data_IF_407704378868
#
_entry.id   IF_407704378868
#
_cell.length_a   1.000
_cell.length_b   1.000
_cell.length_c   1.000
_cell.angle_alpha   90.00
_cell.angle_beta   90.00
_cell.angle_gamma   90.00
#
_symmetry.space_group_name_H-M   'P 1'
#
loop_
_entity.id
_entity.type
_entity.pdbx_description
1 polymer ?
#
# COMPACT_ATOMS: atom_id res chain seq x y z
N UNK A 1 -23.19 -10.07 -3.92
CA UNK A 1 -24.62 -10.40 -3.97
C UNK A 1 -25.32 -8.68 -3.95
N UNK A 2 -24.69 -7.80 -2.97
CA UNK A 2 -25.27 -6.53 -2.64
C UNK A 2 -25.51 -5.68 -3.88
N UNK A 3 -24.22 -6.07 -4.69
CA UNK A 3 -23.88 -4.84 -5.94
C UNK A 3 -25.41 -5.30 -6.82
N UNK A 4 -25.00 -6.76 -7.09
CA UNK A 4 -25.68 -7.20 -8.26
C UNK A 4 -27.51 -6.58 -7.74
N UNK A 5 -28.01 -6.68 -6.87
CA UNK A 5 -29.26 -6.33 -6.38
C UNK A 5 -29.71 -4.29 -6.74
N UNK A 6 -28.56 -3.67 -6.44
CA UNK A 6 -28.49 -2.43 -6.80
C UNK A 6 -28.48 -2.05 -8.53
N UNK A 7 -27.50 -2.71 -9.34
CA UNK A 7 -28.07 -2.81 -10.46
C UNK A 7 -29.41 -2.88 -11.46
N UNK A 8 -30.34 -3.86 -10.39
CA UNK A 8 -31.81 -4.16 -11.26
C UNK A 8 -32.47 -3.13 -10.35
N UNK A 9 -32.06 -1.99 -9.38
CA UNK A 9 -33.19 -1.03 -9.17
C UNK A 9 -33.01 -0.06 -9.95
N UNK A 10 -34.63 0.39 -10.10
CA UNK A 10 -34.56 1.84 -11.26
C UNK A 10 -33.98 2.84 -10.13
N UNK A 11 -33.36 3.76 -10.38
CA UNK A 11 -33.06 5.07 -10.64
C UNK A 11 -34.06 5.97 -9.72
N UNK A 12 -34.50 5.60 -8.61
CA UNK A 12 -35.33 6.52 -7.97
C UNK A 12 -35.31 8.03 -8.38
N UNK A 13 -35.88 8.59 -9.15
CA UNK A 13 -35.75 10.37 -9.76
C UNK A 13 -36.91 10.95 -8.69
N UNK A 14 -36.97 11.45 -7.53
CA UNK A 14 -37.41 12.32 -6.83
C UNK A 14 -38.17 13.76 -7.28
N UNK A 15 -39.69 13.80 -7.90
CA UNK A 15 -40.26 15.19 -8.27
C UNK A 15 -40.04 16.25 -7.45
N UNK A 16 -39.57 17.29 -7.75
CA UNK A 16 -39.22 18.58 -6.56
C UNK A 16 -40.23 18.38 -5.73
N UNK A 17 -41.90 18.31 -5.89
CA UNK A 17 -42.33 18.16 -4.64
C UNK A 17 -42.48 17.60 -3.90
N UNK A 18 -41.75 16.18 -4.24
CA UNK A 18 -41.30 15.26 -3.37
C UNK A 18 -40.05 15.70 -2.13
N UNK A 19 -39.21 16.51 -2.92
CA UNK A 19 -38.15 16.59 -2.45
C UNK A 19 -38.78 17.80 -1.36
N UNK A 20 -38.79 18.81 -1.22
CA UNK A 20 -40.00 20.16 -0.91
C UNK A 20 -40.43 19.33 0.63
N UNK A 21 -41.02 18.11 0.50
CA UNK A 21 -41.40 17.72 1.43
C UNK A 21 -40.57 17.40 3.27
N UNK A 22 -41.08 17.43 4.02
CA UNK A 22 -40.19 17.15 5.57
C UNK A 22 -39.96 15.83 5.67
N UNK A 23 -40.80 15.21 4.97
CA UNK A 23 -40.41 13.60 5.11
C UNK A 23 -39.43 12.89 4.41
N UNK A 24 -38.64 13.92 3.47
CA UNK A 24 -37.94 13.77 2.28
C UNK A 24 -36.53 13.91 3.49
N UNK A 25 -36.40 15.41 3.87
CA UNK A 25 -35.21 15.69 4.73
C UNK A 25 -34.86 14.74 5.76
N UNK A 26 -35.53 13.64 6.30
CA UNK A 26 -35.02 12.83 7.03
C UNK A 26 -34.47 11.52 6.51
N UNK A 27 -35.30 11.70 5.25
CA UNK A 27 -34.46 10.58 4.31
C UNK A 27 -33.27 10.50 4.14
N UNK A 28 -33.04 11.97 3.58
CA UNK A 28 -31.48 12.38 3.31
C UNK A 28 -30.53 12.59 4.31
N UNK A 29 -30.97 13.15 5.62
CA UNK A 29 -30.20 12.92 6.92
C UNK A 29 -29.69 11.49 7.08
N UNK A 30 -30.72 10.42 6.55
CA UNK A 30 -30.18 9.32 7.14
C UNK A 30 -29.29 8.20 5.78
N UNK A 31 -29.24 9.13 4.75
CA UNK A 31 -28.33 8.41 3.88
C UNK A 31 -26.94 9.23 3.84
N UNK A 32 -26.93 10.73 4.29
CA UNK A 32 -25.70 11.10 4.47
C UNK A 32 -25.09 10.57 6.06
N UNK A 33 -25.94 10.03 6.69
CA UNK A 33 -25.43 9.95 7.70
C UNK A 33 -24.78 8.13 7.94
N UNK A 34 -25.69 7.26 6.87
CA UNK A 34 -25.08 6.01 6.82
C UNK A 34 -24.03 6.56 5.54
N UNK A 35 -23.78 7.62 4.69
CA UNK A 35 -23.03 7.44 3.72
C UNK A 35 -21.66 7.94 4.89
N UNK A 36 -21.40 8.76 5.85
CA UNK A 36 -20.58 9.08 6.60
C UNK A 36 -19.65 8.16 7.23
N UNK A 37 -21.17 7.36 8.30
CA UNK A 37 -20.48 5.94 8.58
C UNK A 37 -19.92 5.17 8.03
N UNK A 38 -20.16 4.88 6.40
CA UNK A 38 -19.27 3.80 6.01
C UNK A 38 -18.31 4.61 5.36
N UNK A 39 -18.15 5.44 4.94
CA UNK A 39 -16.72 6.39 4.49
C UNK A 39 -15.82 6.63 5.45
N UNK A 40 -16.17 6.72 6.98
CA UNK A 40 -15.28 6.82 8.46
C UNK A 40 -14.74 5.21 8.51
N UNK A 41 -15.41 4.28 8.29
CA UNK A 41 -15.06 2.76 8.78
C UNK A 41 -13.97 2.61 7.33
N UNK A 42 -14.45 3.24 6.42
CA UNK A 42 -13.27 2.91 4.93
C UNK A 42 -11.80 3.54 5.17
N UNK A 43 -12.25 4.69 5.58
CA UNK A 43 -10.85 5.43 5.78
C UNK A 43 -10.30 5.03 7.06
N UNK A 44 -10.64 4.57 8.03
CA UNK A 44 -10.28 4.07 9.31
C UNK A 44 -9.31 2.86 9.11
N UNK A 45 -9.74 1.78 8.35
CA UNK A 45 -9.59 0.45 7.62
C UNK A 45 -8.29 0.54 6.73
N UNK A 46 -8.81 1.87 5.92
CA UNK A 46 -7.35 2.07 5.06
C UNK A 46 -6.07 3.14 6.00
N UNK A 47 -6.66 3.89 6.83
CA UNK A 47 -5.42 3.96 7.52
C UNK A 47 -4.79 3.27 8.09
N UNK A 48 -5.64 2.02 9.36
CA UNK A 48 -5.30 0.95 9.66
C UNK A 48 -4.34 -0.37 8.77
N UNK A 49 -4.86 -0.33 7.82
CA UNK A 49 -3.99 -1.09 6.95
C UNK A 49 -2.99 -0.62 5.96
N UNK A 50 -2.89 0.67 6.16
CA UNK A 50 -1.65 1.57 5.17
C UNK A 50 -1.02 1.60 6.57
N UNK A 51 -1.12 1.56 7.39
CA UNK A 51 -0.06 1.98 8.36
C UNK A 51 0.48 0.91 9.06
N UNK A 52 0.00 -0.44 8.82
CA UNK A 52 0.42 -1.18 9.18
C UNK A 52 1.73 -1.88 8.11
N UNK A 53 2.61 -2.29 8.97
CA UNK A 53 2.59 -2.99 10.32
C UNK A 53 3.52 -1.89 11.41
N UNK A 54 3.48 -0.90 11.38
CA UNK A 54 3.78 0.17 11.90
C UNK A 54 2.76 0.61 12.74
N UNK A 55 3.38 0.76 14.23
CA UNK A 55 1.76 1.42 14.93
C UNK A 55 1.57 2.80 15.42
N UNK A 56 0.65 2.96 15.27
CA UNK A 56 0.66 4.83 15.65
C UNK A 56 1.04 5.17 16.92
N UNK A 57 1.44 4.26 17.98
CA UNK A 57 2.02 4.70 19.30
C UNK A 57 3.30 4.62 18.53
N UNK A 58 4.22 3.81 17.66
CA UNK A 58 5.58 4.02 17.28
C UNK A 58 5.91 5.71 17.44
N UNK A 59 4.50 6.50 16.18
CA UNK A 59 4.43 7.95 16.06
C UNK A 59 4.58 9.16 17.16
N UNK A 60 4.12 8.26 18.09
CA UNK A 60 3.70 9.27 19.17
C UNK A 60 5.46 9.05 20.14
N UNK A 61 5.88 7.81 19.89
CA UNK A 61 6.82 7.78 20.69
C UNK A 61 8.14 8.41 20.18
N UNK A 62 8.23 8.82 19.18
CA UNK A 62 9.28 9.39 18.01
C UNK A 62 8.62 10.43 18.21
N UNK A 63 7.95 11.44 18.35
CA UNK A 63 7.61 12.92 18.35
C UNK A 63 7.68 13.02 20.02
N UNK A 64 7.46 12.39 20.64
CA UNK A 64 7.60 12.57 22.46
C UNK A 64 9.18 11.98 22.24
N UNK A 65 9.92 11.42 21.90
CA UNK A 65 11.39 11.17 21.62
C UNK A 65 12.07 12.60 21.19
N UNK A 66 11.87 12.94 20.05
CA UNK A 66 12.16 14.53 19.19
C UNK A 66 11.95 15.55 20.31
N UNK A 67 10.68 15.74 21.05
CA UNK A 67 10.41 16.55 21.59
C UNK A 67 11.98 16.81 23.38
N UNK A 68 11.38 15.41 23.59
CA UNK A 68 12.70 15.30 24.75
C UNK A 68 14.08 15.53 24.47
N UNK A 69 14.62 15.55 22.91
CA UNK A 69 15.68 15.95 22.76
C UNK A 69 15.88 16.96 22.51
N UNK A 70 15.62 17.62 21.94
CA UNK A 70 15.47 19.16 22.03
C UNK A 70 15.03 20.08 23.01
N UNK A 71 14.66 19.50 23.94
CA UNK A 71 14.71 20.30 25.22
C UNK A 71 15.41 19.63 25.88
N UNK A 72 15.74 18.75 26.44
CA UNK A 72 17.18 17.95 27.28
C UNK A 72 18.61 18.68 26.70
N UNK A 73 18.61 18.69 25.49
CA UNK A 73 20.36 18.73 24.41
C UNK A 73 20.96 18.09 24.98
N UNK A 74 21.08 16.64 25.32
CA UNK A 74 22.40 16.20 25.96
C UNK A 74 23.27 15.86 24.54
N UNK A 75 24.95 16.18 25.18
CA UNK A 75 25.61 16.49 24.19
C UNK A 75 26.37 15.05 23.46
N UNK A 76 25.78 14.31 23.64
CA UNK A 76 25.34 12.57 22.82
C UNK A 76 24.70 13.14 21.50
N UNK A 77 24.04 13.42 21.28
CA UNK A 77 22.98 13.61 20.30
C UNK A 77 22.92 14.76 19.91
N UNK A 78 24.10 16.06 20.11
CA UNK A 78 24.82 17.37 19.54
C UNK A 78 24.28 16.99 18.16
N UNK A 79 24.96 16.77 17.08
CA UNK A 79 24.84 16.56 15.48
C UNK A 79 22.91 16.51 15.33
N UNK A 80 22.21 15.70 15.75
CA UNK A 80 21.05 15.62 15.50
C UNK A 80 20.18 16.90 15.83
N UNK A 81 20.26 16.97 17.05
CA UNK A 81 19.79 18.68 17.64
C UNK A 81 20.22 19.88 16.45
N UNK A 82 21.18 19.80 16.32
CA UNK A 82 21.58 20.75 15.47
C UNK A 82 21.23 20.58 13.86
N UNK A 83 20.90 19.63 13.31
CA UNK A 83 19.78 19.38 12.55
C UNK A 83 18.44 19.19 12.29
N UNK A 84 17.90 19.26 13.58
CA UNK A 84 16.64 19.10 13.94
C UNK A 84 16.32 21.04 14.12
N UNK A 85 17.05 21.70 15.03
CA UNK A 85 16.80 23.30 14.86
C UNK A 85 17.37 23.72 13.02
N UNK A 86 17.98 23.10 12.34
CA UNK A 86 18.30 23.29 11.48
C UNK A 86 17.26 23.71 10.02
N UNK A 87 16.15 22.65 11.30
CA UNK A 87 15.00 22.38 10.18
C UNK A 87 14.12 23.17 10.77
N UNK A 88 14.10 23.07 11.86
CA UNK A 88 12.97 24.69 12.47
C UNK A 88 13.57 25.85 12.15
N UNK A 89 14.32 26.35 11.59
CA UNK A 89 14.57 27.60 10.89
C UNK A 89 14.65 27.90 9.27
N UNK A 90 14.51 26.37 8.67
CA UNK A 90 14.11 25.98 7.34
C UNK A 90 12.69 26.38 7.04
N UNK A 91 11.72 26.09 8.13
CA UNK A 91 10.59 26.32 8.26
C UNK A 91 9.73 27.18 9.10
N UNK A 92 10.34 28.81 8.77
CA UNK A 92 10.14 30.34 8.81
C UNK A 92 9.58 30.57 10.45
N UNK A 93 9.65 29.25 11.51
CA UNK A 93 8.97 29.67 12.35
C UNK A 93 9.49 31.36 13.01
N UNK A 94 8.24 32.05 13.41
CA UNK A 94 8.21 33.34 13.50
C UNK A 94 9.47 33.36 15.39
N UNK A 95 10.22 34.48 15.65
CA UNK A 95 11.14 34.26 16.10
C UNK A 95 10.50 34.69 17.91
N UNK A 96 8.97 35.03 17.83
CA UNK A 96 8.72 34.93 19.27
C UNK A 96 7.49 33.95 19.87
N UNK A 97 8.04 32.99 19.40
CA UNK A 97 7.14 32.08 19.31
C UNK A 97 8.06 31.17 20.39
N UNK A 98 7.45 30.54 21.91
CA UNK A 98 8.37 30.28 23.32
C UNK A 98 9.26 28.70 22.49
N UNK A 99 9.76 28.21 23.27
CA UNK A 99 10.67 27.31 22.66
C UNK A 99 10.14 26.32 22.75
N UNK A 100 9.25 25.63 23.59
CA UNK A 100 8.13 24.45 23.84
C UNK A 100 7.49 24.60 22.59
N UNK A 101 6.64 25.50 21.99
CA UNK A 101 5.79 25.32 20.84
C UNK A 101 6.62 25.23 19.40
N UNK A 102 7.96 25.63 19.70
CA UNK A 102 8.61 25.32 18.29
C UNK A 102 9.25 23.64 18.54
N UNK A 103 9.40 23.37 19.51
CA UNK A 103 9.94 21.81 19.94
C UNK A 103 8.96 21.12 19.69
N UNK A 104 7.56 21.40 20.07
CA UNK A 104 6.71 20.82 19.89
C UNK A 104 6.44 21.05 18.21
N UNK A 105 5.78 21.58 17.57
CA UNK A 105 5.71 21.76 16.11
C UNK A 105 7.30 21.41 15.30
N UNK A 106 8.25 21.22 15.10
CA UNK A 106 9.05 20.46 14.76
C UNK A 106 9.06 19.24 14.88
N UNK A 107 9.28 18.53 15.93
CA UNK A 107 9.29 17.42 16.52
C UNK A 107 7.86 16.11 15.53
N UNK A 108 7.00 16.95 15.94
CA UNK A 108 5.49 16.72 14.98
C UNK A 108 5.40 16.36 13.52
N UNK A 109 6.00 17.26 13.43
CA UNK A 109 6.42 17.58 11.53
C UNK A 109 7.53 15.91 11.46
N UNK A 110 8.58 16.20 11.92
CA UNK A 110 9.79 15.49 11.78
C UNK A 110 9.65 14.26 12.08
N UNK A 111 8.83 14.10 13.37
CA UNK A 111 7.91 12.38 13.65
C UNK A 111 7.33 11.94 12.19
N UNK A 112 6.18 12.92 11.91
CA UNK A 112 5.26 12.19 11.26
C UNK A 112 5.81 11.69 9.04
N UNK A 113 6.88 12.76 9.36
CA UNK A 113 7.82 12.83 8.01
C UNK A 113 8.77 11.63 8.00
N UNK A 114 9.39 11.12 9.06
CA UNK A 114 10.22 10.07 9.20
C UNK A 114 9.14 8.67 9.29
N UNK A 115 8.14 8.87 10.13
CA UNK A 115 7.28 7.81 9.91
C UNK A 115 6.47 7.70 8.53
N UNK A 116 6.04 8.39 7.82
CA UNK A 116 5.91 8.25 6.58
C UNK A 116 6.84 7.73 5.79
N UNK A 117 7.88 8.23 5.32
CA UNK A 117 9.81 7.26 5.18
C UNK A 117 9.77 6.02 5.39
N UNK A 118 9.97 5.61 6.66
CA UNK A 118 9.72 4.57 7.45
C UNK A 118 8.93 3.00 6.54
N UNK A 119 7.69 4.10 6.77
CA UNK A 119 6.37 2.76 6.03
C UNK A 119 6.70 2.49 4.95
N UNK A 120 7.17 3.62 3.87
CA UNK A 120 7.83 3.66 2.18
C UNK A 120 8.85 2.62 2.25
N UNK A 121 9.55 2.75 3.21
CA UNK A 121 11.01 2.10 2.93
C UNK A 121 10.51 0.46 3.34
N UNK A 122 9.54 0.14 4.73
CA UNK A 122 9.35 -1.28 4.58
C UNK A 122 8.81 -1.85 3.99
N UNK A 123 7.81 -0.92 3.18
CA UNK A 123 6.75 -1.69 2.02
C UNK A 123 7.78 -1.82 0.95
N UNK A 124 8.34 -0.94 0.46
CA UNK A 124 9.86 -1.60 -0.37
C UNK A 124 9.78 -2.47 -0.07
N UNK A 125 10.99 -2.64 0.72
CA UNK A 125 11.60 -4.00 1.50
C UNK A 125 10.88 -5.40 1.46
N UNK A 126 9.83 -5.04 1.72
CA UNK A 126 8.76 -6.62 1.85
C UNK A 126 8.35 -6.44 0.38
N UNK A 127 8.02 -5.80 -0.60
CA UNK A 127 8.00 -6.31 -1.72
C UNK A 127 9.05 -6.81 -2.43
N UNK A 128 10.31 -5.77 -2.57
CA UNK A 128 11.36 -6.71 -2.85
C UNK A 128 11.28 -8.41 -2.35
N UNK A 129 11.56 -8.15 -1.23
CA UNK A 129 11.44 -9.55 -0.80
C UNK A 129 10.37 -10.72 -1.36
N UNK A 130 9.47 -10.03 -1.49
CA UNK A 130 8.23 -11.09 -1.83
C UNK A 130 8.41 -11.07 -3.42
N UNK A 131 9.42 -10.54 -3.99
CA UNK A 131 9.30 -10.42 -5.42
C UNK A 131 10.50 -11.78 -5.79
N UNK A 132 11.52 -11.96 -4.61
CA UNK A 132 12.09 -13.01 -4.44
C UNK A 132 11.45 -14.65 -5.02
N UNK A 133 11.22 -15.27 -6.45
CA UNK A 133 10.21 -16.78 -6.50
C UNK A 133 11.47 -17.29 -6.62
N UNK A 134 12.71 -17.97 -6.15
CA UNK A 134 13.46 -18.74 -6.28
C UNK A 134 13.19 -20.00 -5.51
N UNK A 135 12.97 -19.73 -3.92
CA UNK A 135 12.40 -20.38 -3.13
C UNK A 135 10.94 -21.80 -3.63
N UNK A 136 10.31 -21.43 -4.36
CA UNK A 136 9.29 -21.88 -5.38
C UNK A 136 9.98 -22.84 -6.06
N UNK A 137 11.45 -22.97 -6.63
CA UNK A 137 11.77 -23.87 -7.78
C UNK A 137 12.91 -24.61 -6.72
N UNK A 138 12.73 -24.37 -5.78
CA UNK A 138 13.97 -25.29 -4.98
C UNK A 138 12.97 -26.87 -4.18
N UNK A 139 13.91 -27.53 -4.08
CA UNK A 139 13.39 -29.10 -3.81
C UNK A 139 12.76 -28.92 -2.23
N UNK A 140 11.76 -29.60 -1.96
CA UNK A 140 10.83 -28.95 -0.94
C UNK A 140 11.72 -29.57 0.42
N UNK A 141 12.59 -31.00 0.12
CA UNK A 141 12.98 -31.62 0.98
C UNK A 141 14.40 -30.88 1.45
N UNK A 142 15.20 -30.03 0.52
CA UNK A 142 16.40 -29.28 0.74
C UNK A 142 16.19 -27.99 0.79
N UNK A 143 16.51 -26.68 1.58
CA UNK A 143 16.18 -25.61 1.65
C UNK A 143 17.73 -24.72 1.66
N UNK A 144 17.44 -24.33 0.64
CA UNK A 144 19.02 -22.85 0.55
C UNK A 144 19.39 -22.08 2.13
N UNK A 145 20.45 -21.88 2.29
CA UNK A 145 21.01 -20.86 3.70
C UNK A 145 20.43 -19.43 3.07
N UNK A 146 20.02 -19.35 1.34
CA UNK A 146 19.32 -18.05 1.30
C UNK A 146 18.00 -17.93 1.45
N UNK A 147 17.21 -19.49 1.05
CA UNK A 147 15.93 -19.13 1.20
C UNK A 147 15.51 -19.30 2.62
N UNK A 148 16.05 -19.63 3.39
CA UNK A 148 15.99 -19.72 5.33
C UNK A 148 16.06 -18.26 5.55
N UNK A 149 17.72 -17.26 5.22
CA UNK A 149 17.74 -15.89 5.48
C UNK A 149 16.45 -15.47 4.63
N UNK A 150 16.24 -15.73 3.62
CA UNK A 150 14.92 -14.84 2.95
C UNK A 150 13.87 -15.21 3.69
N UNK A 151 13.04 -16.02 4.73
CA UNK A 151 12.51 -16.59 5.26
C UNK A 151 12.71 -15.73 6.52
N UNK A 152 13.59 -15.80 7.37
CA UNK A 152 13.84 -15.05 8.22
C UNK A 152 13.83 -13.40 8.15
N UNK A 153 14.18 -12.59 7.08
CA UNK A 153 13.95 -11.60 6.77
C UNK A 153 12.58 -11.14 6.62
N UNK A 154 11.89 -11.93 5.78
CA UNK A 154 10.21 -11.81 5.58
C UNK A 154 9.27 -11.83 7.06
N UNK A 155 9.48 -12.95 7.48
CA UNK A 155 9.18 -12.97 9.20
C UNK A 155 9.40 -11.75 9.73
N UNK A 156 10.20 -11.11 10.01
CA UNK A 156 11.32 -10.08 10.70
C UNK A 156 10.37 -9.09 10.35
N UNK A 157 10.25 -8.81 8.98
CA UNK A 157 9.21 -7.35 8.34
C UNK A 157 8.59 -7.68 8.24
N UNK A 158 7.14 -8.80 8.13
CA UNK A 158 6.31 -9.05 8.19
C UNK A 158 5.48 -8.55 9.76
N UNK A 159 6.06 -8.65 10.62
CA UNK A 159 6.16 -8.08 12.17
C UNK A 159 5.26 -9.67 12.95
N UNK A 160 4.58 -9.45 14.10
CA UNK A 160 4.23 -10.26 14.71
C UNK A 160 2.43 -10.48 14.96
N UNK A 161 2.13 -10.19 13.74
CA UNK A 161 0.56 -9.94 13.84
C UNK A 161 0.19 -9.80 12.73
N UNK A 162 0.38 -10.52 11.47
CA UNK A 162 -0.02 -9.70 10.13
C UNK A 162 -1.98 -9.80 9.99
N UNK A 163 -2.23 -8.67 9.66
CA UNK A 163 -4.32 -9.19 9.20
C UNK A 163 -3.84 -9.60 7.92
N UNK A 164 -5.03 -10.11 7.58
CA UNK A 164 -5.68 -10.77 6.49
C UNK A 164 -4.78 -10.19 5.49
N UNK A 165 -5.05 -8.52 4.98
CA UNK A 165 -4.64 -7.60 3.99
C UNK A 165 -3.56 -7.09 4.27
N UNK A 166 -2.74 -6.87 5.12
CA UNK A 166 -1.98 -6.42 5.43
C UNK A 166 -0.87 -6.42 4.70
N UNK A 167 -0.50 -7.82 3.88
CA UNK A 167 0.72 -7.73 3.09
C UNK A 167 0.58 -7.21 1.93
N UNK A 168 -1.21 -7.34 1.34
CA UNK A 168 -1.82 -6.93 0.11
C UNK A 168 -1.23 -5.71 -0.47
N UNK A 169 -0.58 -4.81 -0.08
CA UNK A 169 0.04 -3.46 -0.89
C UNK A 169 1.55 -4.00 -0.74
N UNK A 170 1.93 -4.72 -0.36
CA UNK A 170 3.73 -4.77 -0.17
C UNK A 170 3.83 -6.45 -1.65
N UNK A 171 2.52 -6.77 -1.79
CA UNK A 171 2.55 -7.46 -3.08
C UNK A 171 3.01 -7.25 -4.41
N UNK A 172 4.27 -7.78 -4.90
CA UNK A 172 4.81 -6.83 -6.40
C UNK A 172 3.41 -7.29 -7.93
N UNK A 173 3.59 -6.62 -8.34
CA UNK A 173 2.86 -6.42 -9.40
C UNK A 173 2.71 -8.01 -10.22
N UNK A 174 2.11 -8.72 -10.94
CA UNK A 174 2.37 -9.52 -11.76
C UNK A 174 3.34 -9.16 -12.80
N UNK A 175 4.05 -9.64 -13.24
CA UNK A 175 4.43 -9.20 -14.39
C UNK A 175 3.96 -9.81 -15.99
N UNK A 176 3.59 -8.75 -16.99
CA UNK A 176 2.97 -9.37 -18.48
C UNK A 176 4.53 -9.83 -18.65
N UNK A 177 4.29 -11.23 -19.47
CA UNK A 177 5.02 -12.16 -19.93
C UNK A 177 4.99 -11.79 -21.26
N UNK A 178 6.31 -11.36 -22.00
CA UNK A 178 6.59 -11.28 -23.81
C UNK A 178 5.19 -11.91 -24.46
N UNK A 179 4.77 -11.52 -24.91
CA UNK A 179 3.93 -11.96 -26.14
C UNK A 179 4.81 -13.22 -27.40
N UNK A 180 6.03 -13.19 -27.62
CA UNK A 180 6.90 -14.26 -28.21
C UNK A 180 6.96 -15.27 -26.80
N UNK A 181 7.15 -14.96 -25.86
CA UNK A 181 7.09 -16.08 -24.96
C UNK A 181 6.02 -17.12 -24.42
N UNK A 182 4.73 -16.04 -24.78
CA UNK A 182 3.08 -16.59 -25.08
C UNK A 182 3.24 -17.60 -25.44
N UNK A 183 3.37 -17.39 -27.31
CA UNK A 183 3.35 -17.87 -28.34
C UNK A 183 4.07 -19.44 -28.43
N UNK A 184 5.19 -19.04 -27.45
CA UNK A 184 5.86 -20.26 -27.99
C UNK A 184 5.13 -21.41 -26.80
N UNK A 185 5.09 -20.65 -25.67
CA UNK A 185 4.14 -21.87 -24.76
C UNK A 185 3.05 -22.36 -25.39
N UNK A 186 2.38 -21.13 -26.14
CA UNK A 186 0.96 -22.04 -26.81
C UNK A 186 1.44 -22.91 -27.33
N UNK A 187 1.95 -22.47 -28.03
CA UNK A 187 2.82 -24.47 -29.40
C UNK A 187 3.14 -25.49 -29.06
N UNK A 188 3.84 -25.15 -27.58
CA UNK A 188 4.55 -26.72 -26.98
C UNK A 188 3.11 -26.87 -26.24
N UNK A 189 2.53 -26.58 -25.37
CA UNK A 189 0.77 -26.90 -25.36
C UNK A 189 -0.08 -27.37 -26.09
N UNK A 190 -0.03 -27.04 -27.55
CA UNK A 190 -0.90 -27.60 -28.55
C UNK A 190 -0.37 -28.54 -29.12
N UNK A 191 1.15 -28.65 -29.37
CA UNK A 191 1.38 -30.02 -29.91
C UNK A 191 1.30 -31.25 -29.55
N UNK A 192 0.24 -31.63 -28.67
CA UNK A 192 0.24 -33.24 -28.44
C UNK A 192 -0.91 -33.24 -28.80
N UNK A 193 -2.01 -31.53 -29.31
CA UNK A 193 -3.02 -31.70 -29.33
C UNK A 193 -3.14 -31.23 -31.02
N UNK A 194 -2.90 -31.07 -31.35
CA UNK A 194 -3.16 -30.63 -32.91
C UNK A 194 -2.20 -31.76 -33.72
N UNK A 195 -2.93 -31.52 -34.81
CA UNK A 195 -2.42 -32.13 -36.19
C UNK A 195 -0.91 -31.07 -36.69
N UNK A 196 0.10 -32.06 -37.27
CA UNK A 196 1.57 -30.94 -38.01
C UNK A 196 1.15 -30.17 -38.95
N UNK A 197 0.06 -29.85 -39.22
CA UNK A 197 -0.58 -28.86 -40.41
C UNK A 197 -1.42 -27.83 -39.77
N UNK A 198 -2.20 -28.45 -38.91
CA UNK A 198 -3.22 -27.03 -38.17
C UNK A 198 -1.70 -26.41 -37.01
N UNK A 199 -1.02 -26.99 -36.52
CA UNK A 199 0.38 -26.55 -35.27
C UNK A 199 0.60 -25.35 -36.42
N UNK A 200 0.73 -25.60 -37.94
CA UNK A 200 1.49 -24.82 -38.81
C UNK A 200 1.10 -23.70 -39.44
N UNK A 201 -0.50 -23.87 -39.30
CA UNK A 201 -1.15 -22.98 -39.46
C UNK A 201 -1.30 -21.61 -38.17
N UNK A 202 -1.20 -22.43 -36.91
CA UNK A 202 -1.39 -21.46 -36.13
C UNK A 202 0.08 -21.00 -35.91
N UNK A 203 1.01 -21.54 -35.75
CA UNK A 203 2.16 -20.94 -35.65
C UNK A 203 2.46 -19.18 -36.79
N UNK A 204 1.81 -19.90 -37.96
CA UNK A 204 1.91 -18.65 -39.35
C UNK A 204 1.07 -17.69 -38.86
N UNK A 205 -0.24 -17.48 -38.25
CA UNK A 205 -1.14 -16.80 -37.82
C UNK A 205 -0.06 -16.16 -36.94
N UNK A 206 0.38 -16.53 -35.85
CA UNK A 206 1.01 -16.27 -34.52
C UNK A 206 2.13 -15.14 -34.34
N UNK A 207 2.78 -15.17 -35.80
CA UNK A 207 3.56 -14.96 -36.27
C UNK A 207 2.98 -13.69 -36.88
N UNK A 208 2.49 -13.32 -37.85
CA UNK A 208 1.53 -12.12 -37.91
C UNK A 208 1.59 -11.96 -36.97
N UNK A 209 0.41 -11.94 -35.97
CA UNK A 209 0.10 -11.76 -34.91
C UNK A 209 1.04 -10.75 -34.19
N UNK A 210 2.31 -11.23 -33.50
CA UNK A 210 3.84 -10.71 -33.28
C UNK A 210 4.61 -9.18 -34.03
N UNK A 211 4.00 -9.81 -35.52
CA UNK A 211 4.33 -8.36 -36.13
C UNK A 211 3.68 -7.23 -36.62
N UNK A 212 2.28 -7.52 -36.27
CA UNK A 212 1.20 -6.63 -35.96
C UNK A 212 1.58 -5.68 -34.73
N UNK A 213 2.11 -6.16 -33.87
CA UNK A 213 2.36 -5.55 -32.55
C UNK A 213 3.56 -4.89 -32.13
N UNK A 214 4.56 -5.27 -33.20
CA UNK A 214 5.85 -4.74 -33.43
C UNK A 214 6.36 -2.99 -33.82
#
# INVERSE_FOLDING_TARGET
>A
MAEARIAVAEPRVNTIEEIASPQSWKDVLGSFRSIITKRYYKVRNLIYNGVWPASLSNVRLTILTCIVLMLIEPSLTSGINASLWNIAHLLCIPQGCPRTLQALIVSSIVGIVSFIALMILRQSLLRLLLSYRGWMYENPKSHTILTTVWCGAVRLLSGYKPSLYSCQRSLPRLPVPSVKDTLNRLYESLKPLCTEEELKEIQMQGKEFESTLA
#
